data_IF_729844066267
#
_entry.id   IF_729844066267
#
_cell.length_a   1.000
_cell.length_b   1.000
_cell.length_c   1.000
_cell.angle_alpha   90.00
_cell.angle_beta   90.00
_cell.angle_gamma   90.00
#
_symmetry.space_group_name_H-M   'P 1'
#
loop_
_entity.id
_entity.type
_entity.pdbx_description
1 polymer ?
#
# COMPACT_ATOMS: atom_id res chain seq x y z
N UNK A 1 6.31 11.44 22.65
CA UNK A 1 5.45 10.22 22.87
C UNK A 1 4.24 10.40 21.63
N UNK A 2 3.41 11.00 21.99
CA UNK A 2 2.45 11.12 20.77
C UNK A 2 2.49 11.25 19.50
N UNK A 3 3.58 12.24 18.96
CA UNK A 3 4.15 13.34 18.21
C UNK A 3 5.13 11.88 17.56
N UNK A 4 5.61 11.38 18.34
CA UNK A 4 7.00 9.94 17.61
C UNK A 4 5.82 8.79 17.18
N UNK A 5 5.10 8.53 18.14
CA UNK A 5 3.93 7.76 17.40
C UNK A 5 3.73 7.93 15.60
N UNK A 6 2.93 9.06 16.03
CA UNK A 6 2.98 9.89 14.50
C UNK A 6 3.68 9.89 13.46
N UNK A 7 4.78 10.52 13.87
CA UNK A 7 5.97 10.64 12.90
C UNK A 7 6.28 9.29 12.25
N UNK A 8 6.28 8.28 13.42
CA UNK A 8 6.63 6.79 12.72
C UNK A 8 5.54 6.00 12.18
N UNK A 9 4.37 6.39 12.37
CA UNK A 9 2.96 6.18 11.27
C UNK A 9 3.41 6.68 9.88
N UNK A 10 3.35 8.06 10.00
CA UNK A 10 3.50 8.71 8.72
C UNK A 10 4.64 8.19 7.89
N UNK A 11 5.87 7.89 8.73
CA UNK A 11 7.10 7.43 7.95
C UNK A 11 6.97 5.87 7.43
N UNK A 12 6.56 5.12 7.71
CA UNK A 12 6.04 3.89 7.37
C UNK A 12 5.55 3.89 6.50
N UNK A 13 4.19 4.74 6.17
CA UNK A 13 3.55 5.14 5.41
C UNK A 13 3.64 5.75 3.69
N UNK A 14 4.62 6.55 4.54
CA UNK A 14 5.75 7.34 3.28
C UNK A 14 6.35 5.94 2.23
N UNK A 15 6.76 5.44 3.08
CA UNK A 15 7.60 4.26 2.92
C UNK A 15 7.53 2.64 1.91
N UNK A 16 5.81 2.93 2.77
CA UNK A 16 4.99 1.99 1.62
C UNK A 16 4.41 2.32 0.00
N UNK A 17 4.06 3.50 0.10
CA UNK A 17 3.88 4.05 -0.92
C UNK A 17 4.99 4.42 -2.09
N UNK A 18 6.21 4.91 -1.67
CA UNK A 18 7.49 5.38 -2.56
C UNK A 18 7.66 3.97 -3.05
N UNK A 19 7.78 2.84 -2.29
CA UNK A 19 7.81 1.60 -2.68
C UNK A 19 6.81 1.41 -3.79
N UNK A 20 5.49 1.31 -4.35
CA UNK A 20 4.85 1.55 -4.94
C UNK A 20 5.11 2.24 -5.92
N UNK A 21 5.42 4.10 -6.07
CA UNK A 21 6.09 4.65 -7.08
C UNK A 21 7.38 4.22 -7.97
N UNK A 22 7.92 3.37 -6.96
CA UNK A 22 9.57 3.12 -7.30
C UNK A 22 9.40 2.11 -8.25
N UNK A 23 8.50 1.02 -8.30
CA UNK A 23 8.15 -0.17 -9.01
C UNK A 23 7.61 0.54 -10.51
N UNK A 24 6.45 0.94 -10.07
CA UNK A 24 5.95 2.17 -11.06
C UNK A 24 6.79 2.09 -11.94
N UNK A 25 7.68 3.06 -11.97
CA UNK A 25 8.37 3.76 -12.52
C UNK A 25 10.04 2.82 -12.88
N UNK A 26 10.40 1.71 -12.09
CA UNK A 26 10.88 1.39 -13.23
C UNK A 26 10.34 0.34 -13.64
N UNK A 27 9.45 0.03 -14.12
CA UNK A 27 8.56 -0.66 -15.14
C UNK A 27 7.54 0.05 -16.23
N UNK A 28 8.13 1.76 -16.03
CA UNK A 28 7.77 2.57 -17.11
C UNK A 28 6.18 2.87 -17.21
N UNK A 29 5.88 2.25 -15.86
CA UNK A 29 4.28 2.74 -15.72
C UNK A 29 3.99 4.44 -15.23
N UNK A 30 2.38 5.29 -15.57
CA UNK A 30 2.66 6.21 -14.90
C UNK A 30 2.49 6.93 -13.66
N UNK A 31 2.73 7.48 -12.92
CA UNK A 31 2.05 8.55 -11.79
C UNK A 31 0.70 8.78 -11.89
N UNK A 32 -0.49 8.67 -11.87
CA UNK A 32 -1.27 9.75 -11.58
C UNK A 32 -2.05 10.68 -10.98
N UNK A 33 -2.22 9.73 -9.46
CA UNK A 33 -2.09 10.85 -8.54
C UNK A 33 -1.38 9.86 -7.63
N UNK A 34 -0.91 10.76 -6.69
CA UNK A 34 -0.55 10.36 -5.32
C UNK A 34 -1.51 11.45 -3.66
N UNK A 35 -2.10 10.77 -3.21
CA UNK A 35 -2.81 11.36 -2.06
C UNK A 35 -2.34 10.99 -1.09
N UNK A 36 -2.00 12.20 -0.33
CA UNK A 36 -1.89 11.89 1.17
C UNK A 36 -2.55 13.12 2.13
N UNK A 37 -3.60 12.50 2.91
CA UNK A 37 -4.77 13.00 3.48
C UNK A 37 -5.52 11.57 4.38
N UNK A 38 -6.33 12.37 4.98
CA UNK A 38 -7.31 11.53 6.37
C UNK A 38 -8.29 11.05 5.64
N UNK A 39 -8.47 9.89 6.46
CA UNK A 39 -9.82 9.12 5.88
C UNK A 39 -11.02 9.49 6.68
N UNK A 40 -11.31 10.88 6.58
CA UNK A 40 -12.60 11.29 6.78
C UNK A 40 -13.11 11.79 5.85
N UNK A 41 -13.84 11.07 4.95
CA UNK A 41 -15.23 11.68 4.33
C UNK A 41 -16.22 11.73 5.42
N UNK A 42 -16.46 12.67 6.30
CA UNK A 42 -17.72 13.12 7.43
C UNK A 42 -18.17 13.78 6.45
N UNK A 43 -19.28 13.67 5.46
CA UNK A 43 -20.37 14.38 5.47
C UNK A 43 -21.36 14.38 6.65
N UNK A 44 -20.75 14.81 8.30
CA UNK A 44 -21.71 15.25 9.29
C UNK A 44 -20.81 16.58 10.28
N UNK A 45 -21.99 17.66 10.18
CA UNK A 45 -21.67 18.57 11.08
C UNK A 45 -21.35 17.93 12.43
N UNK A 46 -20.39 17.45 13.40
CA UNK A 46 -19.87 17.41 14.70
C UNK A 46 -18.99 17.01 15.19
N UNK A 47 -18.15 18.07 15.88
CA UNK A 47 -17.26 18.00 16.77
C UNK A 47 -16.64 16.39 17.10
N UNK A 48 -15.98 16.04 16.61
CA UNK A 48 -15.07 14.48 16.65
C UNK A 48 -13.75 14.22 16.76
N UNK A 49 -12.62 14.61 17.95
CA UNK A 49 -11.27 14.01 17.38
C UNK A 49 -10.88 12.94 16.97
N UNK A 50 -11.57 12.67 15.74
CA UNK A 50 -11.27 11.31 14.81
C UNK A 50 -9.45 11.55 15.20
N UNK A 51 -9.10 9.97 15.24
CA UNK A 51 -7.43 9.55 14.93
C UNK A 51 -7.13 9.94 13.44
N UNK A 52 -6.26 10.58 13.47
CA UNK A 52 -5.76 11.18 12.08
C UNK A 52 -5.38 10.24 11.13
N UNK A 53 -6.00 9.00 11.15
CA UNK A 53 -5.19 8.12 10.10
C UNK A 53 -4.97 8.59 8.49
N UNK A 54 -3.69 9.82 8.21
CA UNK A 54 -3.05 9.87 7.27
C UNK A 54 -2.93 8.14 6.36
N UNK A 55 -4.08 8.26 5.15
CA UNK A 55 -3.78 7.33 4.58
C UNK A 55 -3.03 8.18 3.20
N UNK A 56 -1.88 7.41 2.81
CA UNK A 56 -1.12 7.63 1.39
C UNK A 56 -1.93 6.77 0.40
N UNK A 57 -1.96 7.03 -0.66
CA UNK A 57 -2.05 6.55 -1.76
C UNK A 57 -1.49 6.99 -3.46
N UNK A 58 -1.08 5.54 -4.02
CA UNK A 58 -0.95 5.87 -5.44
C UNK A 58 -1.61 5.45 -6.37
N UNK A 59 -2.20 6.21 -7.27
CA UNK A 59 -2.53 5.77 -8.24
C UNK A 59 -1.80 6.14 -9.55
N UNK A 60 -2.15 4.47 -10.56
CA UNK A 60 -1.34 4.79 -11.31
C UNK A 60 -1.44 3.61 -12.60
N UNK A 61 -1.10 4.07 -14.30
CA UNK A 61 -1.33 3.66 -14.88
C UNK A 61 -0.57 2.16 -15.57
N UNK A 62 -0.88 1.36 -16.13
CA UNK A 62 -0.08 0.21 -16.43
C UNK A 62 0.60 0.91 -17.95
N UNK A 63 2.35 0.68 -17.51
CA UNK A 63 2.92 0.67 -18.61
C UNK A 63 2.94 -0.53 -19.70
N UNK A 64 3.55 -0.47 -21.41
CA UNK A 64 3.23 -1.53 -22.22
C UNK A 64 3.99 -2.77 -21.67
N UNK A 65 3.32 -4.14 -21.69
CA UNK A 65 4.00 -5.38 -21.57
C UNK A 65 4.11 -5.42 -19.94
N UNK A 66 3.29 -4.97 -19.08
CA UNK A 66 3.21 -4.75 -17.63
C UNK A 66 3.28 -6.40 -17.20
N UNK A 67 2.15 -7.56 -17.54
CA UNK A 67 2.20 -9.14 -17.26
C UNK A 67 2.02 -8.73 -16.00
N UNK A 68 1.49 -9.91 -15.47
CA UNK A 68 1.34 -10.68 -14.15
C UNK A 68 2.36 -10.07 -13.39
N UNK A 69 3.67 -11.24 -13.10
CA UNK A 69 5.02 -10.75 -12.78
C UNK A 69 5.38 -8.94 -12.34
N UNK A 70 4.88 -8.28 -13.21
CA UNK A 70 6.12 -7.01 -12.76
C UNK A 70 4.42 -6.37 -12.14
N UNK A 71 3.46 -6.58 -11.96
CA UNK A 71 1.72 -6.15 -11.53
C UNK A 71 1.82 -6.69 -10.51
N UNK A 72 2.85 -7.59 -9.86
CA UNK A 72 2.57 -8.47 -8.76
C UNK A 72 4.05 -7.91 -7.73
N UNK A 73 4.35 -7.32 -8.24
CA UNK A 73 5.84 -6.57 -7.61
C UNK A 73 5.63 -5.34 -7.54
N UNK A 74 4.66 -4.46 -8.42
CA UNK A 74 4.41 -3.04 -7.93
C UNK A 74 3.66 -3.49 -6.61
N UNK A 75 2.76 -4.36 -6.65
CA UNK A 75 1.55 -4.25 -5.68
C UNK A 75 2.29 -5.50 -4.39
N UNK A 76 3.15 -6.40 -4.31
CA UNK A 76 3.18 -6.91 -3.38
C UNK A 76 4.61 -6.55 -2.90
N UNK A 77 5.66 -5.76 -3.53
CA UNK A 77 6.56 -5.34 -2.94
C UNK A 77 6.81 -4.18 -1.52
N UNK A 78 5.63 -2.95 -1.81
CA UNK A 78 5.49 -2.37 -0.96
C UNK A 78 5.30 -3.05 1.04
N UNK A 79 4.80 -4.22 0.93
CA UNK A 79 4.19 -4.84 2.19
C UNK A 79 5.74 -5.67 2.17
N UNK A 80 6.50 -6.10 1.09
CA UNK A 80 7.81 -6.98 1.41
C UNK A 80 8.38 -6.05 2.34
N UNK A 81 8.76 -4.49 1.55
CA UNK A 81 9.66 -3.63 2.45
C UNK A 81 8.91 -3.57 3.61
N UNK A 82 8.15 -3.28 3.85
CA UNK A 82 7.59 -2.99 5.01
C UNK A 82 7.48 -4.28 6.23
N UNK A 83 7.48 -5.65 6.12
CA UNK A 83 7.66 -6.35 6.91
C UNK A 83 8.93 -6.57 6.99
N UNK A 84 9.96 -6.75 6.17
CA UNK A 84 11.36 -6.15 6.07
C UNK A 84 12.52 -5.37 7.30
N UNK A 85 11.61 -4.39 6.99
CA UNK A 85 11.94 -3.26 7.78
C UNK A 85 11.42 -3.23 9.44
N UNK A 86 10.17 -4.16 9.35
CA UNK A 86 9.63 -4.74 10.51
C UNK A 86 10.75 -5.71 11.06
N UNK A 87 11.27 -6.47 10.30
CA UNK A 87 12.22 -7.42 10.70
C UNK A 87 13.62 -6.76 11.92
N UNK A 88 13.96 -5.86 10.18
CA UNK A 88 15.37 -5.85 10.15
C UNK A 88 15.91 -4.42 11.05
N UNK A 89 14.58 -4.03 11.55
CA UNK A 89 14.70 -2.31 12.65
C UNK A 89 15.27 -2.94 13.88
N UNK A 90 16.07 -1.70 14.85
CA UNK A 90 16.86 -2.05 16.22
C UNK A 90 15.27 -1.91 16.83
N UNK A 91 15.88 -2.41 18.28
CA UNK A 91 14.89 -2.14 19.02
C UNK A 91 14.38 -0.74 19.45
N UNK A 92 15.54 0.37 19.33
CA UNK A 92 15.48 1.47 19.35
C UNK A 92 14.50 1.95 18.43
N UNK A 93 14.12 1.89 17.48
CA UNK A 93 12.53 2.17 16.76
C UNK A 93 11.20 2.17 16.60
N UNK A 94 11.11 0.99 18.42
CA UNK A 94 9.81 0.16 18.47
C UNK A 94 9.23 0.52 17.55
N UNK A 95 8.16 1.93 17.75
CA UNK A 95 6.90 1.91 17.05
C UNK A 95 7.03 2.11 15.31
N UNK A 96 8.64 1.91 14.89
CA UNK A 96 8.33 2.10 13.11
C UNK A 96 8.36 0.35 13.21
N UNK A 97 9.28 0.06 14.08
CA UNK A 97 8.87 -1.95 13.86
C UNK A 97 7.66 -2.40 13.73
N UNK A 98 7.14 -1.97 14.87
CA UNK A 98 5.34 -2.48 14.93
C UNK A 98 4.64 -1.91 13.80
N UNK A 99 4.85 -0.69 13.68
CA UNK A 99 3.70 -0.44 12.36
C UNK A 99 4.24 -0.70 11.00
N UNK A 100 5.46 -1.19 10.53
CA UNK A 100 6.13 -1.54 9.46
C UNK A 100 5.56 -3.13 9.58
N UNK A 101 5.28 -3.78 10.50
CA UNK A 101 5.07 -5.45 10.89
C UNK A 101 3.14 -5.21 10.47
N UNK A 102 2.55 -4.07 10.98
CA UNK A 102 1.20 -4.22 11.05
C UNK A 102 0.75 -3.82 9.51
N UNK A 103 1.37 -2.51 8.83
CA UNK A 103 1.22 -2.73 6.88
C UNK A 103 1.55 -3.46 6.62
N UNK A 104 2.49 -3.95 6.62
CA UNK A 104 2.96 -5.14 5.60
C UNK A 104 1.69 -6.42 5.87
N UNK A 105 1.69 -6.45 6.79
CA UNK A 105 0.48 -7.85 6.85
C UNK A 105 -0.86 -7.42 6.62
N UNK A 106 -1.11 -6.40 6.76
CA UNK A 106 -2.76 -5.91 6.71
C UNK A 106 -2.50 -5.36 4.79
N UNK A 107 -1.51 -5.20 4.35
CA UNK A 107 -1.19 -5.03 2.98
C UNK A 107 -1.41 -6.52 2.04
N UNK A 108 -1.06 -7.13 2.73
CA UNK A 108 -1.41 -8.57 2.02
C UNK A 108 -2.61 -9.60 2.03
N UNK A 109 -3.39 -8.97 3.08
CA UNK A 109 -4.83 -9.82 3.00
C UNK A 109 -5.87 -9.13 2.56
N UNK A 110 -6.43 -9.74 1.80
CA UNK A 110 -7.30 -9.65 0.52
C UNK A 110 -8.68 -8.83 0.91
N UNK A 111 -8.31 -7.96 1.66
CA UNK A 111 -9.99 -7.35 2.51
C UNK A 111 -10.33 -6.56 1.16
N UNK A 112 -11.73 -6.72 0.29
CA UNK A 112 -12.32 -6.02 -0.71
C UNK A 112 -12.67 -4.42 -0.20
N UNK A 113 -13.01 -4.33 1.18
CA UNK A 113 -13.46 -2.75 1.65
C UNK A 113 -12.49 -1.84 1.39
N UNK A 114 -11.57 -2.55 1.86
CA UNK A 114 -10.25 -1.59 1.98
C UNK A 114 -9.31 -1.33 0.57
N UNK A 115 -9.54 -2.41 -0.34
CA UNK A 115 -8.96 -2.04 -1.75
C UNK A 115 -7.45 -2.53 -1.07
N UNK A 116 -6.63 -3.37 -0.25
CA UNK A 116 -5.83 -3.41 -0.07
C UNK A 116 -4.65 -4.54 -0.80
N UNK A 117 -3.42 -4.09 -1.30
CA UNK A 117 -2.84 -4.58 -1.95
C UNK A 117 -2.77 -5.90 -2.76
N UNK A 118 -3.15 -6.72 -1.68
CA UNK A 118 -3.06 -8.44 -1.53
C UNK A 118 -4.51 -8.79 -2.09
N UNK A 119 -6.12 -7.94 -2.27
CA UNK A 119 -6.91 -7.74 -2.75
C UNK A 119 -7.00 -8.14 -4.17
N UNK A 120 -6.31 -6.63 -4.55
CA UNK A 120 -6.04 -6.02 -6.06
C UNK A 120 -5.35 -7.17 -6.60
N UNK A 121 -4.37 -7.69 -6.48
CA UNK A 121 -3.42 -8.92 -6.69
C UNK A 121 -4.66 -10.23 -6.92
N UNK A 122 -5.32 -10.08 -5.99
CA UNK A 122 -6.14 -11.55 -6.05
C UNK A 122 -7.12 -11.55 -7.40
N UNK A 123 -7.43 -10.13 -7.53
CA UNK A 123 -8.66 -9.34 -8.71
C UNK A 123 -7.87 -10.25 -10.11
N UNK A 124 -6.39 -9.30 -10.07
CA UNK A 124 -5.47 -9.83 -11.27
C UNK A 124 -5.26 -11.00 -11.62
N UNK A 125 -4.94 -11.81 -10.58
CA UNK A 125 -4.78 -13.53 -10.89
C UNK A 125 -6.20 -13.96 -11.77
N UNK A 126 -7.55 -13.44 -11.16
CA UNK A 126 -8.60 -13.66 -11.51
C UNK A 126 -9.20 -13.25 -12.68
N UNK A 127 -8.62 -12.29 -13.13
CA UNK A 127 -8.96 -11.82 -14.61
C UNK A 127 -7.86 -12.61 -15.45
N UNK A 128 -6.41 -12.35 -14.98
CA UNK A 128 -5.46 -13.89 -16.00
C UNK A 128 -5.97 -14.78 -16.03
N UNK A 129 -6.49 -15.43 -15.32
CA UNK A 129 -7.52 -17.02 -15.74
C UNK A 129 -8.31 -17.21 -15.84
N UNK A 130 -9.39 -16.25 -16.51
CA UNK A 130 -10.36 -15.85 -17.15
C UNK A 130 -10.15 -15.63 -18.25
N UNK A 131 -9.23 -14.97 -18.39
CA UNK A 131 -8.73 -14.62 -20.15
C UNK A 131 -8.15 -15.41 -20.80
N UNK A 132 -7.30 -16.37 -19.82
CA UNK A 132 -6.66 -17.56 -20.68
C UNK A 132 -7.66 -18.97 -20.84
N UNK A 133 -8.69 -18.88 -20.13
CA UNK A 133 -9.89 -20.10 -20.36
C UNK A 133 -10.76 -19.26 -21.30
N UNK A 134 -11.14 -18.23 -22.27
CA UNK A 134 -11.64 -17.85 -22.73
C UNK A 134 -10.82 -17.92 -24.76
N UNK A 135 -9.28 -17.97 -24.56
CA UNK A 135 -8.63 -17.71 -25.66
C UNK A 135 -8.36 -19.22 -25.79
N UNK A 136 -9.00 -20.52 -25.56
CA UNK A 136 -8.69 -21.62 -26.03
C UNK A 136 -10.89 -21.76 -26.39
#
# INVERSE_FOLDING_TARGET
MILEIYKSWIIVLVLHELTHIFFVLLFRGKIDKVVFGNFIFLHIKKVAISPIIINCSVSFEEGKDWGLWKQALVLLMPAAVNLTTGVLVGYDFLFIKIFSLFIGINSLLPIPSLQTDGFLMLEEFQKFYKNRKRGQ
#
